data_IF_113801167860
#
_entry.id   IF_113801167860
#
_cell.length_a   1.000
_cell.length_b   1.000
_cell.length_c   1.000
_cell.angle_alpha   90.00
_cell.angle_beta   90.00
_cell.angle_gamma   90.00
#
_symmetry.space_group_name_H-M   'P 1'
#
loop_
_entity.id
_entity.type
_entity.pdbx_description
1 polymer ?
#
# COMPACT_ATOMS: atom_id res chain seq x y z
N UNK A 1 5.03 -23.74 -13.31
CA UNK A 1 6.23 -22.00 -13.40
C UNK A 1 6.40 -21.23 -12.01
N UNK A 2 7.87 -21.52 -11.65
CA UNK A 2 8.12 -20.64 -10.16
C UNK A 2 7.45 -19.48 -10.09
N UNK A 3 6.69 -18.84 -9.08
CA UNK A 3 6.25 -17.45 -9.26
C UNK A 3 7.32 -16.70 -8.87
N UNK A 4 8.20 -15.71 -8.97
CA UNK A 4 9.24 -15.07 -8.12
C UNK A 4 7.85 -14.30 -7.35
N UNK A 5 8.63 -14.12 -6.17
CA UNK A 5 8.09 -13.59 -5.00
C UNK A 5 7.95 -11.86 -5.54
N UNK A 6 9.26 -11.74 -5.89
CA UNK A 6 9.19 -10.20 -6.36
C UNK A 6 9.41 -10.06 -7.89
N UNK A 7 9.04 -9.16 -8.08
CA UNK A 7 9.30 -8.73 -9.87
C UNK A 7 10.81 -8.67 -10.25
N UNK A 8 11.33 -7.53 -9.08
CA UNK A 8 12.76 -7.07 -9.53
C UNK A 8 13.56 -8.22 -8.97
N UNK A 9 14.57 -8.96 -9.83
CA UNK A 9 15.34 -9.97 -9.16
C UNK A 9 16.91 -9.02 -8.30
N UNK A 10 17.17 -9.68 -7.92
CA UNK A 10 18.59 -9.29 -6.99
C UNK A 10 19.42 -8.59 -7.56
N UNK A 11 20.25 -7.73 -6.76
CA UNK A 11 21.48 -6.63 -7.98
C UNK A 11 20.69 -5.59 -9.07
N UNK A 12 19.24 -5.63 -9.18
CA UNK A 12 18.14 -5.08 -10.22
C UNK A 12 18.58 -3.38 -9.40
N UNK A 13 18.81 -2.68 -10.07
CA UNK A 13 19.20 -0.77 -9.72
C UNK A 13 18.45 -0.68 -10.09
N UNK A 14 17.92 -0.11 -8.67
CA UNK A 14 16.50 0.86 -7.82
C UNK A 14 16.69 2.31 -8.90
N UNK A 15 16.50 2.73 -9.80
CA UNK A 15 17.00 4.24 -10.25
C UNK A 15 15.54 5.20 -9.61
N UNK A 16 16.35 6.53 -9.36
CA UNK A 16 15.56 7.47 -8.94
C UNK A 16 15.23 7.19 -7.34
N UNK A 17 15.80 6.22 -6.69
CA UNK A 17 15.92 6.20 -5.26
C UNK A 17 16.70 7.22 -4.00
N UNK A 18 18.20 6.90 -4.55
CA UNK A 18 18.76 8.27 -5.24
C UNK A 18 18.40 9.64 -5.16
N UNK A 19 19.14 10.63 -3.98
CA UNK A 19 18.47 11.81 -4.32
C UNK A 19 19.49 13.11 -4.07
N UNK A 20 20.98 12.36 -3.35
CA UNK A 20 22.18 13.21 -3.08
C UNK A 20 23.33 12.82 -4.85
N UNK A 21 23.68 13.70 -4.72
CA UNK A 21 25.10 13.49 -5.74
C UNK A 21 25.86 12.73 -5.23
N UNK A 22 26.73 11.72 -6.11
CA UNK A 22 27.88 10.94 -5.99
C UNK A 22 27.47 9.55 -4.62
N UNK A 23 25.82 9.39 -4.47
CA UNK A 23 25.76 8.08 -3.59
C UNK A 23 25.84 6.70 -4.86
N UNK A 24 26.05 5.86 -4.25
CA UNK A 24 26.44 4.29 -4.71
C UNK A 24 25.00 3.98 -5.09
N UNK A 25 24.57 3.20 -6.51
CA UNK A 25 23.59 2.35 -6.91
C UNK A 25 22.86 2.29 -5.83
N UNK A 26 21.38 2.23 -5.51
CA UNK A 26 20.60 1.45 -4.86
C UNK A 26 20.60 -0.07 -5.40
N UNK A 27 20.74 -1.06 -5.12
CA UNK A 27 20.85 -2.39 -5.61
C UNK A 27 19.29 -2.96 -4.78
N UNK A 28 18.44 -3.84 -5.34
CA UNK A 28 17.66 -4.53 -4.99
C UNK A 28 18.40 -5.69 -4.10
N UNK A 29 17.79 -6.63 -2.74
CA UNK A 29 18.13 -6.93 -1.99
C UNK A 29 17.61 -8.48 -2.15
N UNK A 30 18.24 -9.94 -1.83
CA UNK A 30 17.31 -11.38 -2.26
C UNK A 30 16.13 -10.61 -1.28
N UNK A 31 14.79 -11.73 -1.53
CA UNK A 31 13.47 -11.10 -1.10
C UNK A 31 13.59 -11.66 0.18
N UNK A 32 13.98 -12.64 0.65
CA UNK A 32 14.69 -13.14 2.17
C UNK A 32 15.06 -11.91 3.01
N UNK A 33 15.68 -11.02 2.29
CA UNK A 33 16.25 -9.98 3.18
C UNK A 33 15.42 -8.81 3.44
N UNK A 34 14.37 -9.08 2.87
CA UNK A 34 13.09 -7.94 3.44
C UNK A 34 12.50 -8.46 4.42
N UNK A 35 11.94 -7.45 4.94
CA UNK A 35 10.98 -8.00 5.86
C UNK A 35 9.33 -8.25 5.60
N UNK A 36 8.77 -9.55 6.16
CA UNK A 36 7.63 -9.99 5.96
C UNK A 36 6.60 -9.26 5.55
N UNK A 37 6.55 -8.34 6.06
CA UNK A 37 4.94 -7.22 6.16
C UNK A 37 5.23 -6.74 4.67
N UNK A 38 5.81 -6.68 3.64
CA UNK A 38 6.08 -5.80 2.46
C UNK A 38 5.75 -7.17 1.65
N UNK A 39 5.70 -7.74 1.48
CA UNK A 39 4.57 -8.73 0.53
C UNK A 39 3.28 -8.68 1.11
N UNK A 40 2.79 -8.29 2.38
CA UNK A 40 1.37 -8.41 2.58
C UNK A 40 0.70 -7.03 2.43
N UNK A 41 1.48 -6.26 1.73
CA UNK A 41 1.20 -4.77 1.30
C UNK A 41 0.40 -4.53 0.49
N UNK A 42 -0.11 -5.25 -0.39
CA UNK A 42 -0.99 -5.39 -1.71
C UNK A 42 -1.96 -6.15 -1.13
N UNK A 43 -1.97 -6.88 0.13
CA UNK A 43 -3.64 -7.91 0.99
C UNK A 43 -4.53 -6.80 1.03
N UNK A 44 -6.05 -7.01 0.91
CA UNK A 44 -6.88 -6.13 0.86
C UNK A 44 -6.72 -6.06 2.73
N UNK A 45 -6.88 -4.74 2.97
CA UNK A 45 -7.18 -4.56 4.20
C UNK A 45 -8.27 -4.63 4.74
N UNK A 46 -8.91 -6.41 5.86
CA UNK A 46 -9.65 -6.83 6.27
C UNK A 46 -9.42 -6.08 7.92
N UNK A 47 -10.18 -5.09 7.76
CA UNK A 47 -10.87 -4.65 8.84
C UNK A 47 -11.51 -5.86 10.53
N UNK A 48 -11.05 -5.98 11.46
CA UNK A 48 -12.09 -7.05 12.24
C UNK A 48 -13.08 -6.13 12.88
N UNK A 49 -14.06 -6.56 13.41
CA UNK A 49 -15.05 -5.75 14.04
C UNK A 49 -14.38 -5.62 15.56
N UNK A 50 -13.80 -5.42 15.75
CA UNK A 50 -13.50 -4.79 17.23
C UNK A 50 -13.88 -4.19 18.15
N UNK A 51 -14.89 -4.15 18.58
CA UNK A 51 -16.32 -3.69 18.80
C UNK A 51 -16.78 -2.22 18.56
N UNK A 52 -17.60 -1.17 19.81
CA UNK A 52 -18.14 -0.08 19.53
C UNK A 52 -16.68 1.20 19.44
N UNK A 53 -16.43 2.23 18.40
CA UNK A 53 -15.04 2.53 18.69
C UNK A 53 -14.06 1.85 17.93
N UNK A 54 -14.24 0.69 17.40
CA UNK A 54 -12.92 0.00 17.09
C UNK A 54 -12.96 0.21 15.58
N UNK A 55 -11.63 -0.26 14.79
CA UNK A 55 -10.90 0.16 13.55
C UNK A 55 -12.14 0.01 12.17
N UNK A 56 -12.83 -1.28 12.65
CA UNK A 56 -13.79 -1.44 11.99
C UNK A 56 -14.56 -0.47 11.42
N UNK A 57 -15.28 -0.08 12.55
CA UNK A 57 -16.56 1.07 12.66
C UNK A 57 -16.02 1.92 12.46
N UNK A 58 -15.02 2.37 12.20
CA UNK A 58 -13.79 3.45 12.25
C UNK A 58 -13.59 3.75 10.57
N UNK A 59 -13.39 2.73 10.22
CA UNK A 59 -12.98 2.65 8.54
C UNK A 59 -14.66 2.92 7.57
N UNK A 60 -15.73 2.23 7.96
CA UNK A 60 -17.15 2.19 7.61
C UNK A 60 -17.51 3.45 7.75
N UNK A 61 -17.58 4.35 9.33
CA UNK A 61 -17.84 5.54 9.10
C UNK A 61 -16.97 6.64 7.99
N UNK A 62 -15.48 6.62 7.69
CA UNK A 62 -15.15 6.93 6.70
C UNK A 62 -15.54 6.29 5.24
N UNK A 63 -16.22 5.76 4.68
CA UNK A 63 -16.06 5.02 3.94
C UNK A 63 -17.39 5.63 3.27
N UNK A 64 -18.38 5.65 4.38
CA UNK A 64 -19.57 6.54 4.68
C UNK A 64 -20.23 7.54 4.06
N UNK A 65 -19.12 8.41 5.17
CA UNK A 65 -19.04 10.08 4.64
C UNK A 65 -18.62 10.24 3.09
N UNK A 66 -17.28 9.45 2.69
CA UNK A 66 -16.60 9.72 1.47
C UNK A 66 -17.88 9.10 0.53
N UNK A 67 -18.66 8.64 0.49
CA UNK A 67 -20.21 8.12 -0.16
C UNK A 67 -21.01 9.10 -0.53
N UNK A 68 -21.30 9.83 1.03
CA UNK A 68 -22.23 10.87 0.94
C UNK A 68 -21.87 11.71 0.46
N UNK A 69 -20.50 12.28 0.36
CA UNK A 69 -19.82 13.90 -0.32
C UNK A 69 -19.76 13.70 -2.16
N UNK A 70 -18.97 12.50 -2.02
CA UNK A 70 -19.83 11.86 -3.59
C UNK A 70 -20.55 11.99 -4.41
N UNK A 71 -21.74 11.91 -3.43
CA UNK A 71 -23.19 11.59 -4.22
C UNK A 71 -23.79 13.46 -3.88
N UNK A 72 -23.42 13.72 -3.00
CA UNK A 72 -24.18 15.12 -2.76
C UNK A 72 -23.28 16.17 -3.88
N UNK A 73 -21.73 15.97 -4.14
CA UNK A 73 -21.26 16.77 -5.25
C UNK A 73 -21.33 16.19 -6.26
N UNK A 74 -22.26 15.16 -6.78
CA UNK A 74 -22.66 14.60 -8.03
C UNK A 74 -23.94 15.21 -8.30
N UNK A 75 -24.89 15.28 -7.19
CA UNK A 75 -26.18 15.88 -7.74
C UNK A 75 -26.04 17.68 -7.45
N UNK A 76 -25.24 18.00 -7.12
CA UNK A 76 -24.88 19.65 -7.28
C UNK A 76 -24.34 19.79 -8.58
N UNK A 77 -23.76 19.35 -9.26
CA UNK A 77 -23.27 19.12 -10.60
C UNK A 77 -24.09 18.89 -11.86
N UNK A 78 -25.17 18.57 -11.66
CA UNK A 78 -26.70 18.64 -12.84
C UNK A 78 -26.84 20.07 -12.80
#
# INVERSE_FOLDING_TARGET
>A
MSSLLSSCEPGTILTGVNYLKGQPPVLALPDEEYPDWLWKVLEPRVWPDDGPGGRGERAERRAANKKRIKDANFMATQ
#
